data_IF_613781889441
#
_entry.id   IF_613781889441
#
_cell.length_a   1.000
_cell.length_b   1.000
_cell.length_c   1.000
_cell.angle_alpha   90.00
_cell.angle_beta   90.00
_cell.angle_gamma   90.00
#
_symmetry.space_group_name_H-M   'P 1'
#
loop_
_entity.id
_entity.type
_entity.pdbx_description
1 polymer ?
#
# COMPACT_ATOMS: atom_id res chain seq x y z
N UNK A 1 -14.19 -8.54 -15.91
CA UNK A 1 -12.18 -7.98 -16.01
C UNK A 1 -11.82 -6.96 -14.83
N UNK A 2 -12.50 -6.90 -13.69
CA UNK A 2 -12.75 -5.93 -12.88
C UNK A 2 -11.62 -6.23 -11.39
N UNK A 3 -10.89 -5.80 -10.83
CA UNK A 3 -10.07 -6.12 -9.87
C UNK A 3 -9.74 -4.76 -9.15
N UNK A 4 -10.41 -3.56 -9.81
CA UNK A 4 -9.96 -2.52 -8.54
C UNK A 4 -10.88 -2.29 -7.46
N UNK A 5 -10.80 -3.44 -6.52
CA UNK A 5 -12.20 -3.05 -5.40
C UNK A 5 -12.08 -2.18 -4.81
N UNK A 6 -12.39 -0.69 -5.13
CA UNK A 6 -13.03 0.44 -4.31
C UNK A 6 -13.09 -0.41 -2.98
N UNK A 7 -12.32 -0.92 -2.12
CA UNK A 7 -12.80 -0.93 -0.95
C UNK A 7 -13.17 0.71 0.05
N UNK A 8 -14.01 1.56 -0.58
CA UNK A 8 -14.11 2.47 0.21
C UNK A 8 -14.64 2.41 1.70
N UNK A 9 -13.28 1.87 2.83
CA UNK A 9 -13.73 1.66 4.12
C UNK A 9 -13.49 3.55 4.28
N UNK A 10 -14.24 4.46 4.49
CA UNK A 10 -14.90 5.12 4.93
C UNK A 10 -13.53 6.28 4.80
N UNK A 11 -14.00 7.23 3.46
CA UNK A 11 -13.40 8.28 3.09
C UNK A 11 -13.07 9.46 4.21
N UNK A 12 -12.34 8.94 5.48
CA UNK A 12 -11.44 9.25 6.27
C UNK A 12 -10.40 10.29 5.62
N UNK A 13 -10.34 11.86 5.98
CA UNK A 13 -9.42 12.23 5.12
C UNK A 13 -7.65 11.76 5.91
N UNK A 14 -7.48 11.19 6.00
CA UNK A 14 -5.94 10.57 6.09
C UNK A 14 -5.71 9.08 5.72
N UNK A 15 -6.70 9.06 4.73
CA UNK A 15 -6.63 7.66 3.80
C UNK A 15 -5.40 7.50 3.06
N UNK A 16 -4.10 6.92 3.31
CA UNK A 16 -2.54 7.18 2.66
C UNK A 16 -2.28 5.97 1.09
N UNK A 17 -4.07 5.28 0.74
CA UNK A 17 -3.78 4.45 -0.41
C UNK A 17 -4.56 4.80 -1.00
N UNK A 18 -5.71 5.93 -0.98
CA UNK A 18 -6.53 6.76 -1.61
C UNK A 18 -5.64 7.12 -2.91
N UNK A 19 -6.19 6.55 -4.48
CA UNK A 19 -6.08 6.84 -5.36
C UNK A 19 -6.54 7.56 -6.52
N UNK A 20 -6.11 8.95 -7.10
CA UNK A 20 -7.06 9.39 -8.00
C UNK A 20 -7.64 8.51 -8.96
N UNK A 21 -9.17 9.33 -9.89
CA UNK A 21 -9.44 9.33 -11.18
C UNK A 21 -8.46 8.06 -11.98
N UNK A 22 -7.44 8.19 -12.13
CA UNK A 22 -6.58 7.64 -13.12
C UNK A 22 -6.02 6.46 -12.30
N UNK A 23 -6.50 5.93 -11.27
CA UNK A 23 -5.65 4.87 -10.07
C UNK A 23 -4.72 5.18 -10.05
N UNK A 24 -3.59 6.18 -9.74
CA UNK A 24 -2.45 7.02 -9.07
C UNK A 24 -2.75 7.12 -7.53
N UNK A 25 -1.41 6.56 -6.81
CA UNK A 25 -1.57 7.06 -4.74
C UNK A 25 -1.88 8.63 -5.16
N UNK A 26 -2.49 9.33 -4.85
CA UNK A 26 -2.69 10.78 -4.48
C UNK A 26 -1.72 11.30 -3.45
N UNK A 27 -1.23 10.54 -2.29
CA UNK A 27 -0.16 10.50 -1.22
C UNK A 27 0.89 9.45 -1.33
N UNK A 28 1.06 9.44 -3.07
CA UNK A 28 2.53 8.91 -3.35
C UNK A 28 3.80 9.56 -2.99
N UNK A 29 3.82 10.74 -2.48
CA UNK A 29 5.02 11.32 -1.90
C UNK A 29 5.25 10.57 -0.69
N UNK A 30 4.52 10.30 0.28
CA UNK A 30 4.61 10.40 1.58
C UNK A 30 5.41 8.76 1.65
N UNK A 31 4.77 7.65 0.76
CA UNK A 31 5.68 6.46 0.55
C UNK A 31 6.94 6.56 0.37
N UNK A 32 7.01 7.39 -1.29
CA UNK A 32 8.53 6.97 -1.45
C UNK A 32 9.30 8.42 -0.29
N UNK A 33 9.20 8.46 0.81
CA UNK A 33 10.12 9.45 1.35
C UNK A 33 10.32 8.30 2.62
N UNK A 34 9.67 7.54 2.60
CA UNK A 34 10.01 6.56 3.68
C UNK A 34 10.94 5.69 3.56
N UNK A 35 11.82 5.10 4.22
CA UNK A 35 12.89 4.46 4.31
C UNK A 35 12.21 3.07 4.11
N UNK A 36 12.88 2.19 3.52
CA UNK A 36 12.83 0.56 3.30
C UNK A 36 11.98 0.27 4.60
N UNK A 37 13.03 0.12 5.71
CA UNK A 37 12.09 -0.36 6.41
C UNK A 37 10.91 -0.26 7.64
N UNK A 38 11.07 1.59 6.89
CA UNK A 38 9.64 2.27 7.79
C UNK A 38 8.66 2.11 6.92
N UNK A 39 9.13 1.44 5.55
CA UNK A 39 7.45 1.44 4.54
C UNK A 39 7.14 0.21 4.63
N UNK A 40 7.80 -0.85 5.24
CA UNK A 40 7.83 -2.24 5.75
C UNK A 40 6.84 -2.21 7.22
N UNK A 41 7.22 -1.68 7.97
CA UNK A 41 6.60 -1.57 9.37
C UNK A 41 4.79 -1.07 8.65
N UNK A 42 4.86 0.10 8.09
CA UNK A 42 4.29 0.74 7.83
C UNK A 42 2.88 -0.12 7.19
N UNK A 43 3.35 -0.86 6.50
CA UNK A 43 2.50 -2.05 5.29
C UNK A 43 2.20 -3.21 6.11
N UNK A 44 2.93 -4.00 7.20
CA UNK A 44 2.98 -4.88 8.06
C UNK A 44 2.18 -4.62 9.04
N UNK A 45 2.72 -4.19 10.04
CA UNK A 45 1.95 -3.70 11.25
C UNK A 45 1.18 -2.27 11.45
N UNK A 46 1.46 -1.21 10.49
CA UNK A 46 0.64 0.06 10.77
C UNK A 46 -0.55 -0.32 9.62
N UNK A 47 -0.95 1.19 9.24
CA UNK A 47 -1.81 1.20 8.41
C UNK A 47 -1.97 0.70 7.15
N UNK A 48 -1.49 -0.66 6.74
CA UNK A 48 -1.01 -1.57 5.77
C UNK A 48 -1.69 -3.26 6.29
N UNK A 49 -1.43 -2.83 7.43
CA UNK A 49 -2.09 -4.19 8.09
C UNK A 49 -3.65 -4.95 8.05
N UNK A 50 -4.24 -4.08 7.59
CA UNK A 50 -5.61 -3.97 6.86
C UNK A 50 -5.98 -4.74 5.24
N UNK A 51 -4.56 -4.35 4.48
CA UNK A 51 -4.39 -4.78 2.90
C UNK A 51 -4.05 -6.39 3.20
N UNK A 52 -4.87 -6.88 2.09
CA UNK A 52 -4.33 -8.39 1.85
C UNK A 52 -3.09 -8.32 1.49
N UNK A 53 -2.61 -9.68 1.56
CA UNK A 53 -1.05 -9.42 0.41
C UNK A 53 -0.92 -9.26 -1.02
N UNK A 54 -2.41 -9.45 -1.93
CA UNK A 54 -2.22 -8.71 -3.03
C UNK A 54 -2.17 -7.38 -3.15
N UNK A 55 -3.14 -6.55 -2.01
CA UNK A 55 -2.87 -5.25 -2.17
C UNK A 55 -1.78 -4.60 -1.63
N UNK A 56 -0.65 -5.23 -0.59
CA UNK A 56 0.28 -5.05 -0.29
C UNK A 56 1.47 -5.17 -1.73
N UNK A 57 1.48 -6.01 -2.27
CA UNK A 57 2.14 -6.19 -3.12
C UNK A 57 2.04 -5.47 -4.53
N UNK A 58 0.79 -5.26 -4.85
CA UNK A 58 0.26 -4.04 -5.71
C UNK A 58 1.25 -2.59 -5.22
N UNK A 59 1.00 -2.21 -4.04
CA UNK A 59 1.60 -1.00 -3.43
C UNK A 59 2.81 -1.16 -4.07
N UNK A 60 3.34 -1.77 -3.29
CA UNK A 60 5.05 -2.12 -3.60
C UNK A 60 5.39 -1.80 -4.82
N UNK A 61 5.07 -2.57 -5.49
CA UNK A 61 5.36 -2.48 -7.00
C UNK A 61 4.88 -0.97 -7.63
N UNK A 62 3.56 -0.58 -7.17
CA UNK A 62 3.53 0.80 -7.73
C UNK A 62 4.51 1.85 -7.49
N UNK A 63 5.20 1.85 -6.10
CA UNK A 63 5.91 2.98 -5.43
C UNK A 63 7.46 2.63 -6.35
N UNK A 64 7.39 1.30 -6.71
CA UNK A 64 8.77 0.85 -7.49
C UNK A 64 10.07 0.35 -6.28
N UNK A 65 9.59 -0.64 -5.47
CA UNK A 65 10.05 -1.01 -4.45
C UNK A 65 9.75 -2.13 -4.37
N UNK A 66 9.87 -3.10 -5.50
CA UNK A 66 9.78 -4.12 -5.48
C UNK A 66 10.53 -5.24 -5.03
N UNK A 67 11.31 -4.88 -4.76
CA UNK A 67 12.41 -5.77 -4.29
C UNK A 67 12.50 -6.14 -2.52
N UNK A 68 11.04 -5.02 -1.62
CA UNK A 68 10.34 -5.15 -0.44
C UNK A 68 9.24 -6.16 -0.52
N UNK A 69 8.93 -6.62 -1.50
CA UNK A 69 7.31 -7.52 -1.51
C UNK A 69 7.59 -8.87 -0.85
N UNK A 70 9.07 -9.31 -0.39
CA UNK A 70 8.78 -10.69 -0.11
C UNK A 70 8.80 -10.48 1.13
N UNK A 71 9.68 -9.46 2.16
CA UNK A 71 9.46 -9.02 3.33
C UNK A 71 8.20 -8.47 3.77
N UNK A 72 7.48 -7.93 2.57
CA UNK A 72 5.77 -7.89 3.05
C UNK A 72 4.57 -8.35 2.79
N UNK A 73 5.21 -9.18 2.09
CA UNK A 73 4.63 -10.48 2.17
C UNK A 73 4.58 -11.81 2.80
N UNK A 74 5.88 -11.38 3.31
CA UNK A 74 6.58 -12.61 4.28
C UNK A 74 5.04 -12.93 6.06
N UNK A 75 4.35 -11.28 6.18
CA UNK A 75 4.21 -11.60 7.49
C UNK A 75 2.82 -12.00 7.42
N UNK A 76 2.13 -12.95 6.57
CA UNK A 76 1.32 -14.49 6.40
C UNK A 76 1.43 -15.06 7.44
N UNK A 77 2.06 -15.07 8.64
CA UNK A 77 1.54 -16.73 8.83
C UNK A 77 1.87 -16.24 10.68
#
# INVERSE_FOLDING_TARGET
MERFFALSIEGSSNDLFLRDGDGRLIRRNYWLDLTDRSLVLATTQGIGRVLTIAQKRAHIEDINRQHLCDEVCADDR
#
